data_IF_757600477688
#
_entry.id   IF_757600477688
#
_cell.length_a   1.000
_cell.length_b   1.000
_cell.length_c   1.000
_cell.angle_alpha   90.00
_cell.angle_beta   90.00
_cell.angle_gamma   90.00
#
_symmetry.space_group_name_H-M   'P 1'
#
loop_
_entity.id
_entity.type
_entity.pdbx_description
1 polymer ?
#
# COMPACT_ATOMS: atom_id res chain seq x y z
N UNK A 1 -17.27 10.42 -10.37
CA UNK A 1 -15.54 10.97 -10.72
C UNK A 1 -15.03 9.85 -9.60
N UNK A 2 -15.62 9.56 -8.50
CA UNK A 2 -15.23 8.44 -7.47
C UNK A 2 -14.79 7.10 -7.70
N UNK A 3 -15.87 6.41 -8.67
CA UNK A 3 -16.03 5.02 -9.29
C UNK A 3 -14.62 5.13 -10.46
N UNK A 4 -14.69 6.19 -11.12
CA UNK A 4 -13.89 6.28 -11.92
C UNK A 4 -12.39 6.50 -11.19
N UNK A 5 -12.01 7.48 -9.97
CA UNK A 5 -10.97 6.84 -9.36
C UNK A 5 -10.55 5.57 -8.98
N UNK A 6 -11.38 4.80 -8.29
CA UNK A 6 -11.20 3.54 -7.74
C UNK A 6 -11.14 2.60 -8.61
N UNK A 7 -11.50 2.69 -10.23
CA UNK A 7 -11.35 1.58 -11.30
C UNK A 7 -9.44 2.06 -11.77
N UNK A 8 -9.38 3.12 -11.70
CA UNK A 8 -7.78 3.67 -12.01
C UNK A 8 -7.16 3.13 -11.09
N UNK A 9 -7.35 2.99 -9.62
CA UNK A 9 -6.49 2.52 -8.68
C UNK A 9 -6.20 1.06 -8.79
N UNK A 10 -7.49 0.51 -9.14
CA UNK A 10 -7.60 -1.09 -9.40
C UNK A 10 -6.66 -1.21 -10.79
N UNK A 11 -6.78 -0.73 -11.53
CA UNK A 11 -5.67 -0.57 -12.69
C UNK A 11 -4.23 -0.75 -12.62
N UNK A 12 -4.32 0.80 -11.69
CA UNK A 12 -2.67 0.95 -11.56
C UNK A 12 -2.38 -0.13 -10.68
N UNK A 13 -2.99 -0.60 -9.96
CA UNK A 13 -2.49 -1.86 -9.01
C UNK A 13 -2.27 -3.36 -9.67
N UNK A 14 -3.21 -3.44 -10.31
CA UNK A 14 -3.22 -4.47 -11.81
C UNK A 14 -1.77 -4.61 -12.42
N UNK A 15 -1.58 -3.44 -12.90
CA UNK A 15 -0.21 -3.61 -13.99
C UNK A 15 1.10 -3.69 -13.26
N UNK A 16 0.86 -2.67 -12.23
CA UNK A 16 2.44 -2.78 -11.29
C UNK A 16 2.54 -4.35 -10.83
N UNK A 17 1.30 -5.02 -10.80
CA UNK A 17 1.51 -6.01 -9.62
C UNK A 17 2.07 -7.51 -11.09
N UNK A 18 2.01 -7.04 -12.68
CA UNK A 18 1.99 -7.52 -13.81
C UNK A 18 3.91 -7.49 -13.79
N UNK A 19 3.73 -6.05 -13.81
CA UNK A 19 5.55 -5.83 -14.07
C UNK A 19 6.12 -6.12 -12.43
N UNK A 20 5.92 -6.07 -11.60
CA UNK A 20 6.85 -6.32 -10.43
C UNK A 20 7.00 -7.75 -10.23
N UNK A 21 6.26 -8.76 -11.16
CA UNK A 21 6.63 -10.01 -11.30
C UNK A 21 8.18 -10.53 -12.33
N UNK A 22 8.28 -9.77 -12.99
CA UNK A 22 9.57 -9.51 -13.92
C UNK A 22 10.65 -8.68 -13.66
N UNK A 23 10.28 -7.45 -13.18
CA UNK A 23 10.89 -6.36 -13.03
C UNK A 23 11.24 -5.99 -11.20
N UNK A 24 12.46 -6.33 -10.61
CA UNK A 24 12.79 -5.98 -9.29
C UNK A 24 13.44 -4.30 -9.55
N UNK A 25 13.42 -3.19 -10.44
CA UNK A 25 14.16 -2.23 -10.03
C UNK A 25 13.31 -1.51 -8.88
N UNK A 26 14.29 -0.48 -8.41
CA UNK A 26 13.94 0.59 -7.28
C UNK A 26 12.50 1.51 -7.59
N UNK A 27 12.51 1.86 -8.69
CA UNK A 27 11.21 1.99 -9.30
C UNK A 27 10.12 1.36 -9.30
N UNK A 28 10.38 0.30 -9.93
CA UNK A 28 8.59 -0.70 -9.89
C UNK A 28 8.58 -1.52 -8.31
N UNK A 29 9.35 -1.70 -7.80
CA UNK A 29 9.32 -1.84 -6.38
C UNK A 29 8.32 -0.79 -5.44
N UNK A 30 9.09 0.51 -5.52
CA UNK A 30 8.80 1.79 -5.23
C UNK A 30 6.88 1.90 -5.68
N UNK A 31 6.78 2.15 -6.43
CA UNK A 31 5.37 2.29 -7.03
C UNK A 31 4.25 1.18 -6.98
N UNK A 32 4.81 -0.15 -7.19
CA UNK A 32 3.77 -1.29 -6.76
C UNK A 32 3.43 -0.75 -4.61
N UNK A 33 4.18 -0.37 -4.31
CA UNK A 33 4.24 -0.52 -2.68
C UNK A 33 3.21 0.84 -2.47
N UNK A 34 3.19 2.04 -3.47
CA UNK A 34 2.51 3.04 -3.28
C UNK A 34 1.17 2.68 -3.53
N UNK A 35 0.89 1.90 -4.66
CA UNK A 35 -0.18 1.52 -5.44
C UNK A 35 -1.19 0.55 -4.17
N UNK A 36 -0.18 -0.17 -3.83
CA UNK A 36 -0.75 -1.21 -2.56
C UNK A 36 -1.06 -0.41 -1.39
N UNK A 37 -0.36 0.64 -0.64
CA UNK A 37 -1.25 1.66 0.26
C UNK A 37 -1.62 2.15 -0.12
N UNK A 38 -2.28 2.80 -1.31
CA UNK A 38 -3.78 3.20 -2.03
C UNK A 38 -4.56 2.20 -2.02
N UNK A 39 -4.43 1.36 -1.81
CA UNK A 39 -5.52 0.09 -2.19
C UNK A 39 -5.93 -0.28 -0.80
N UNK A 40 -4.92 -0.78 0.37
CA UNK A 40 -5.25 -0.67 1.79
C UNK A 40 -6.13 0.79 2.64
N UNK A 41 -5.78 1.93 1.87
CA UNK A 41 -6.41 3.47 2.52
C UNK A 41 -8.16 2.92 2.27
N UNK A 42 -8.28 2.62 0.90
CA UNK A 42 -10.30 2.24 0.75
C UNK A 42 -10.73 1.20 1.43
N UNK A 43 -9.70 0.29 2.60
CA UNK A 43 -10.22 -1.10 2.94
C UNK A 43 -11.13 -0.31 4.12
N UNK A 44 -11.14 0.44 4.84
CA UNK A 44 -12.72 0.85 5.52
C UNK A 44 -13.55 1.23 4.66
N UNK A 45 -13.71 1.36 3.76
CA UNK A 45 -14.44 1.58 2.60
C UNK A 45 -15.56 0.17 2.43
N UNK A 46 -14.73 -0.35 1.77
CA UNK A 46 -14.50 -2.26 0.99
C UNK A 46 -15.47 -2.49 2.49
N UNK A 47 -14.69 -2.24 3.43
CA UNK A 47 -15.36 -3.14 4.42
C UNK A 47 -17.21 -3.24 4.87
N UNK A 48 -17.66 -2.39 4.47
CA UNK A 48 -19.22 -2.48 5.26
C UNK A 48 -20.09 -3.55 4.07
N UNK A 49 -19.55 -4.27 3.09
CA UNK A 49 -20.44 -5.64 2.27
C UNK A 49 -19.80 -6.43 2.43
N UNK A 50 -18.78 -6.73 2.84
CA UNK A 50 -17.83 -8.23 2.68
C UNK A 50 -16.83 -8.81 4.06
N UNK A 51 -16.92 -9.91 4.51
CA UNK A 51 -15.99 -10.39 5.73
C UNK A 51 -14.48 -9.82 5.29
N UNK A 52 -13.74 -10.15 5.97
CA UNK A 52 -12.21 -9.56 5.96
C UNK A 52 -11.43 -10.15 4.54
N UNK A 53 -12.02 -9.52 3.48
CA UNK A 53 -11.01 -9.71 2.66
C UNK A 53 -9.64 -10.09 2.80
N UNK A 54 -9.22 -11.20 2.20
CA UNK A 54 -7.87 -12.11 2.15
C UNK A 54 -6.88 -11.08 1.35
N UNK A 55 -7.33 -10.70 0.23
CA UNK A 55 -6.87 -9.30 -0.37
C UNK A 55 -5.44 -8.43 0.84
N UNK A 56 -6.74 -7.77 1.48
CA UNK A 56 -5.97 -7.33 2.62
C UNK A 56 -4.56 -7.62 3.47
N UNK A 57 -5.06 -8.98 3.83
CA UNK A 57 -4.28 -9.59 4.31
C UNK A 57 -3.15 -10.03 3.70
N UNK A 58 -3.58 -10.19 2.03
CA UNK A 58 -1.88 -10.76 1.29
C UNK A 58 -1.05 -9.41 1.10
N UNK A 59 -1.57 -8.33 0.80
CA UNK A 59 -1.29 -6.96 0.21
C UNK A 59 -0.37 -6.30 1.95
N UNK A 60 -0.76 -6.84 3.02
CA UNK A 60 -0.27 -6.21 4.46
C UNK A 60 0.79 -6.97 3.96
N UNK A 61 1.13 -8.29 4.05
CA UNK A 61 2.14 -9.48 3.73
C UNK A 61 3.47 -8.80 2.91
N UNK A 62 2.58 -8.75 2.06
CA UNK A 62 3.86 -8.57 0.83
C UNK A 62 4.50 -6.91 0.75
N UNK A 63 3.17 -6.28 1.70
CA UNK A 63 4.39 -4.71 2.11
C UNK A 63 5.40 -4.69 2.56
N UNK A 64 4.86 -5.43 3.80
CA UNK A 64 5.91 -6.23 4.97
C UNK A 64 7.25 -6.55 4.26
N UNK A 65 7.29 -7.40 3.28
CA UNK A 65 8.56 -8.27 2.53
C UNK A 65 8.76 -7.24 1.62
N UNK A 66 8.44 -6.56 1.05
CA UNK A 66 8.93 -5.56 0.08
C UNK A 66 9.38 -4.05 0.65
N UNK A 67 9.02 -4.04 1.84
CA UNK A 67 9.50 -3.31 2.42
C UNK A 67 11.21 -3.38 3.30
N UNK A 68 11.17 -4.79 3.56
CA UNK A 68 12.86 -5.03 3.73
C UNK A 68 13.32 -5.43 2.14
N UNK A 69 12.93 -5.60 0.99
CA UNK A 69 13.58 -5.69 0.04
C UNK A 69 13.45 -4.33 -0.55
N UNK A 70 12.80 -3.15 -0.21
CA UNK A 70 13.21 -1.78 -0.21
C UNK A 70 14.34 -1.05 0.50
N UNK A 71 14.65 -1.35 1.54
CA UNK A 71 15.44 -1.21 2.72
C UNK A 71 16.74 -1.36 2.61
N UNK A 72 17.10 -2.76 1.68
CA UNK A 72 18.35 -3.39 1.01
C UNK A 72 18.83 -2.74 0.17
N UNK A 73 17.67 -2.32 -0.87
CA UNK A 73 18.11 -1.68 -2.02
C UNK A 73 18.49 -0.11 -1.76
N UNK A 74 18.28 0.48 -0.49
CA UNK A 74 18.37 1.79 -0.04
C UNK A 74 19.94 2.07 0.65
N UNK A 75 20.16 0.31 1.44
CA UNK A 75 21.69 0.51 1.59
C UNK A 75 22.63 -0.37 0.45
N UNK A 76 22.20 -0.86 -0.50
CA UNK A 76 23.48 -1.23 -1.56
C UNK A 76 23.22 0.80 -2.22
N UNK A 77 22.54 1.35 -2.37
CA UNK A 77 22.81 2.48 -2.72
C UNK A 77 23.49 3.38 -2.24
N UNK A 78 23.31 3.66 -0.50
CA UNK A 78 24.21 4.15 0.51
C UNK A 78 25.94 3.74 0.16
N UNK A 79 25.80 2.10 0.43
CA UNK A 79 27.45 1.14 0.69
C UNK A 79 28.28 0.64 -0.88
N UNK A 80 27.51 1.58 -1.67
CA UNK A 80 27.74 1.23 -3.05
C UNK A 80 30.02 2.02 -3.70
N UNK A 81 29.96 3.08 -2.66
CA UNK A 81 30.93 3.32 -3.07
C UNK A 81 32.35 2.51 -1.66
N UNK A 82 31.13 1.98 -1.09
CA UNK A 82 32.36 1.35 0.31
C UNK A 82 33.06 -0.22 -0.10
N UNK A 83 34.05 -0.45 -0.61
CA UNK A 83 34.62 -1.41 -1.09
C UNK A 83 34.40 -2.92 0.00
N UNK A 84 34.83 -2.69 1.20
CA UNK A 84 34.77 -3.33 2.42
C UNK A 84 33.89 -3.99 2.69
N UNK A 85 32.08 -3.21 2.25
CA UNK A 85 30.69 -4.02 2.56
C UNK A 85 30.32 -5.14 0.92
N UNK A 86 31.32 -4.77 0.46
CA UNK A 86 31.13 -5.74 -0.81
C UNK A 86 30.77 -7.58 -0.47
N UNK A 87 31.13 -7.83 0.66
CA UNK A 87 30.67 -9.40 0.71
C UNK A 87 29.79 -9.29 1.47
N UNK A 88 29.43 -8.08 2.55
CA UNK A 88 28.17 -8.09 3.04
C UNK A 88 26.71 -8.21 2.32
N UNK A 89 27.09 -7.13 1.25
CA UNK A 89 26.21 -6.42 0.35
C UNK A 89 25.85 -7.88 -1.24
N UNK A 90 26.50 -8.52 -0.65
CA UNK A 90 26.17 -9.76 -1.92
C UNK A 90 25.65 -10.99 -1.10
N UNK A 91 25.53 -11.18 0.03
CA UNK A 91 25.28 -12.39 1.03
C UNK A 91 23.71 -11.80 1.03
N UNK A 92 22.87 -10.32 1.35
CA UNK A 92 22.17 -9.63 1.20
C UNK A 92 21.09 -9.63 0.00
N UNK A 93 21.63 -9.72 -1.21
CA UNK A 93 21.66 -9.32 -2.38
C UNK A 93 20.62 -11.02 -2.41
N UNK A 94 21.18 -11.68 -1.99
CA UNK A 94 21.13 -13.35 -2.46
C UNK A 94 19.60 -13.26 -1.30
N UNK A 95 19.72 -13.39 -0.04
CA UNK A 95 18.41 -13.71 0.68
C UNK A 95 16.81 -12.28 -0.25
N UNK A 96 17.83 -10.87 -0.64
CA UNK A 96 16.60 -10.29 -1.12
C UNK A 96 15.94 -11.10 -2.33
N UNK A 97 16.50 -11.21 -3.08
CA UNK A 97 16.41 -12.47 -4.57
C UNK A 97 15.60 -13.31 -4.42
N UNK A 98 15.44 -14.07 -3.13
CA UNK A 98 15.05 -15.19 -2.50
C UNK A 98 13.44 -15.20 -2.18
N UNK A 99 13.69 -13.59 -1.22
CA UNK A 99 12.58 -12.85 -0.99
C UNK A 99 11.77 -12.68 -1.73
N UNK A 100 12.21 -11.74 -3.18
CA UNK A 100 11.73 -11.58 -4.08
C UNK A 100 10.81 -12.83 -4.88
N UNK A 101 11.25 -13.35 -5.20
CA UNK A 101 11.33 -14.49 -5.98
C UNK A 101 9.49 -15.27 -5.34
N UNK A 102 9.85 -15.39 -4.16
CA UNK A 102 8.63 -15.82 -3.22
C UNK A 102 7.73 -14.92 -3.13
N UNK A 103 7.28 -14.05 -3.02
CA UNK A 103 6.11 -12.88 -3.44
C UNK A 103 5.97 -12.61 -5.12
N UNK A 104 7.18 -12.60 -6.11
CA UNK A 104 6.58 -12.69 -7.56
C UNK A 104 5.81 -13.79 -8.06
N UNK A 105 5.49 -15.12 -6.93
CA UNK A 105 5.21 -16.23 -7.20
C UNK A 105 3.40 -16.05 -6.47
N UNK A 106 3.29 -15.57 -5.46
CA UNK A 106 2.32 -15.22 -4.54
C UNK A 106 1.57 -14.63 -5.12
N UNK A 107 1.81 -13.18 -6.10
CA UNK A 107 1.48 -12.31 -6.63
C UNK A 107 0.80 -12.61 -8.02
N UNK A 108 1.24 -13.65 -8.54
CA UNK A 108 1.05 -14.46 -9.86
C UNK A 108 -0.42 -14.94 -9.17
N UNK A 109 -0.68 -15.15 -8.09
CA UNK A 109 -1.66 -16.30 -7.62
C UNK A 109 -3.27 -15.21 -8.36
N UNK A 110 -4.11 -16.19 -9.21
CA UNK A 110 -4.97 -15.72 -10.00
C UNK A 110 -6.35 -15.44 -8.73
N UNK A 111 -6.42 -16.44 -7.91
CA UNK A 111 -7.48 -16.63 -6.97
C UNK A 111 -7.24 -14.99 -6.01
N UNK A 112 -6.30 -14.53 -5.46
CA UNK A 112 -6.29 -13.64 -5.28
C UNK A 112 -6.58 -12.31 -5.87
N UNK A 113 -6.04 -12.37 -7.46
CA UNK A 113 -6.81 -11.27 -7.93
C UNK A 113 -8.33 -11.17 -7.84
N UNK A 114 -8.43 -12.25 -8.21
CA UNK A 114 -9.99 -12.63 -8.52
C UNK A 114 -10.82 -11.90 -7.38
N UNK A 115 -10.17 -12.53 -5.73
CA UNK A 115 -11.07 -11.51 -4.60
C UNK A 115 -10.95 -10.07 -4.96
N UNK A 116 -9.87 -9.56 -5.43
CA UNK A 116 -9.81 -7.90 -5.19
C UNK A 116 -10.53 -7.80 -6.40
N UNK A 117 -10.49 -7.95 -7.20
CA UNK A 117 -11.33 -7.68 -9.01
C UNK A 117 -12.65 -7.51 -8.23
N UNK A 118 -13.24 -8.83 -7.44
CA UNK A 118 -14.71 -9.29 -6.99
C UNK A 118 -15.27 -8.25 -6.09
N UNK A 119 -14.88 -7.69 -4.90
CA UNK A 119 -14.53 -7.08 -4.21
C UNK A 119 -14.75 -5.73 -4.38
N UNK A 120 -13.91 -5.03 -5.55
CA UNK A 120 -13.94 -4.14 -6.30
C UNK A 120 -14.74 -3.63 -7.00
N UNK A 121 -15.12 -4.95 -7.45
CA UNK A 121 -16.50 -4.50 -8.32
C UNK A 121 -17.52 -4.37 -7.83
N UNK A 122 -18.26 -5.02 -6.91
CA UNK A 122 -19.35 -5.20 -5.89
C UNK A 122 -19.23 -4.14 -5.03
N UNK A 123 -18.18 -2.92 -4.60
CA UNK A 123 -17.90 -1.75 -4.16
C UNK A 123 -18.25 -0.69 -5.10
N UNK A 124 -17.96 -0.78 -6.79
CA UNK A 124 -18.31 -0.17 -7.51
C UNK A 124 -19.57 0.12 -7.82
N UNK A 125 -20.22 -1.03 -8.33
CA UNK A 125 -21.65 -1.09 -8.26
C UNK A 125 -22.62 -0.63 -7.13
N UNK A 126 -22.33 -1.07 -5.96
CA UNK A 126 -22.68 -0.11 -4.51
C UNK A 126 -22.51 1.48 -4.16
N UNK A 127 -21.75 1.99 -5.08
CA UNK A 127 -21.19 3.54 -5.37
C UNK A 127 -22.52 4.00 -6.34
N UNK A 128 -22.77 3.49 -7.15
CA UNK A 128 -23.58 3.27 -8.11
C UNK A 128 -25.08 3.57 -8.29
N UNK A 129 -25.51 2.22 -7.10
CA UNK A 129 -26.77 2.46 -6.42
C UNK A 129 -27.29 3.03 -5.34
N UNK A 130 -26.40 3.36 -4.54
CA UNK A 130 -26.40 4.48 -2.84
C UNK A 130 -25.48 5.12 -2.94
N UNK A 131 -25.55 6.50 -3.80
CA UNK A 131 -24.05 7.48 -4.05
C UNK A 131 -24.41 8.87 -2.77
N UNK A 132 -25.15 8.84 -2.43
CA UNK A 132 -25.56 9.70 -1.66
C UNK A 132 -25.07 9.06 0.30
N UNK A 133 -24.87 7.60 0.12
CA UNK A 133 -24.84 6.83 1.48
C UNK A 133 -23.02 6.55 1.17
N UNK A 134 -22.26 6.74 -0.05
CA UNK A 134 -21.60 6.20 -0.07
C UNK A 134 -20.50 8.07 0.09
N UNK A 135 -21.22 8.83 -0.02
CA UNK A 135 -20.32 10.26 0.14
C UNK A 135 -20.44 11.00 1.64
N UNK A 136 -21.52 10.20 2.22
CA UNK A 136 -21.36 10.62 3.92
C UNK A 136 -20.58 9.10 4.33
N UNK A 137 -20.51 8.04 3.91
CA UNK A 137 -19.64 6.86 4.10
C UNK A 137 -17.96 7.52 4.30
N UNK A 138 -17.49 8.27 2.99
CA UNK A 138 -16.02 8.50 2.55
C UNK A 138 -15.96 10.40 3.18
N UNK A 139 -16.89 10.98 3.38
CA UNK A 139 -16.59 12.31 4.43
C UNK A 139 -16.46 11.76 5.67
N UNK A 140 -17.22 10.76 6.27
CA UNK A 140 -16.91 10.76 7.69
C UNK A 140 -15.65 9.81 8.16
N UNK A 141 -15.13 8.74 7.24
CA UNK A 141 -13.83 8.04 7.28
C UNK A 141 -12.52 9.30 6.88
N UNK A 142 -12.87 10.21 5.95
CA UNK A 142 -11.99 11.24 5.72
C UNK A 142 -12.20 12.28 6.93
N UNK A 143 -13.07 12.92 7.64
CA UNK A 143 -13.01 13.19 9.08
C UNK A 143 -12.77 12.76 10.68
N UNK A 144 -12.79 11.36 10.31
CA UNK A 144 -12.22 10.24 11.85
C UNK A 144 -10.66 10.54 11.32
N UNK A 145 -9.98 10.54 10.14
CA UNK A 145 -8.75 10.30 10.15
C UNK A 145 -8.03 11.62 10.00
N UNK A 146 -8.98 12.89 9.98
CA UNK A 146 -7.85 13.93 9.85
C UNK A 146 -8.13 14.49 11.61
N UNK A 147 -9.09 14.08 12.15
CA UNK A 147 -9.24 13.84 14.00
C UNK A 147 -8.39 13.25 14.19
N UNK A 148 -7.39 12.08 14.06
CA UNK A 148 -6.99 11.06 14.18
C UNK A 148 -5.64 11.81 14.18
N UNK A 149 -5.59 12.94 12.65
CA UNK A 149 -4.09 13.32 12.71
C UNK A 149 -3.72 14.83 13.88
N UNK A 150 -4.70 15.90 13.65
CA UNK A 150 -5.25 16.53 14.75
C UNK A 150 -4.67 16.33 16.28
N UNK A 151 -5.22 14.55 16.98
CA UNK A 151 -5.58 14.30 18.36
C UNK A 151 -3.68 13.88 18.37
N UNK A 152 -3.13 13.28 16.91
CA UNK A 152 -1.57 13.12 17.15
C UNK A 152 -0.69 14.29 16.76
N UNK A 153 -0.97 15.27 16.01
CA UNK A 153 -0.63 16.36 16.54
C UNK A 153 0.04 17.42 18.17
N UNK A 154 -1.10 17.27 18.02
CA UNK A 154 -1.31 17.85 19.46
C UNK A 154 -0.49 17.07 20.92
N UNK A 155 -0.41 15.69 20.35
CA UNK A 155 0.21 14.89 21.32
C UNK A 155 1.83 14.13 20.73
N UNK A 156 2.77 15.36 19.98
CA UNK A 156 3.36 14.56 19.27
C UNK A 156 4.11 15.21 20.39
N UNK A 157 5.39 14.70 20.88
CA UNK A 157 6.46 15.23 21.18
C UNK A 157 7.68 15.04 20.24
N UNK A 158 8.25 15.93 19.95
CA UNK A 158 8.63 16.11 18.80
C UNK A 158 10.12 15.60 18.81
N UNK A 159 10.72 15.29 20.58
CA UNK A 159 12.04 14.80 20.84
C UNK A 159 11.95 13.48 20.61
N UNK A 160 10.75 12.40 20.66
CA UNK A 160 10.67 10.97 20.63
C UNK A 160 10.75 11.00 19.10
N UNK A 161 11.33 10.32 18.07
CA UNK A 161 11.30 9.58 16.84
C UNK A 161 9.72 8.73 16.57
N UNK A 162 9.43 7.58 17.10
CA UNK A 162 8.59 6.99 18.23
C UNK A 162 7.14 7.94 17.34
N UNK A 163 6.69 9.66 18.13
CA UNK A 163 5.87 10.19 18.09
C UNK A 163 5.70 10.66 16.59
N UNK A 164 7.04 11.25 15.53
CA UNK A 164 6.88 11.74 14.96
C UNK A 164 6.71 10.82 14.06
N UNK A 165 7.15 9.21 14.20
CA UNK A 165 6.72 8.41 13.15
C UNK A 165 5.45 7.89 13.19
N UNK A 166 4.65 8.05 14.47
CA UNK A 166 3.29 7.92 14.09
C UNK A 166 2.14 8.58 13.75
N UNK A 167 2.79 10.13 13.38
CA UNK A 167 2.04 11.25 13.09
C UNK A 167 2.52 11.16 11.60
N UNK A 168 3.72 11.11 10.94
CA UNK A 168 3.59 10.48 9.55
C UNK A 168 3.30 9.91 9.09
N UNK A 169 2.70 8.33 9.80
CA UNK A 169 2.24 7.71 9.10
C UNK A 169 0.54 7.43 9.26
N UNK A 170 0.07 8.53 9.96
CA UNK A 170 -1.45 8.32 10.30
C UNK A 170 -1.36 9.87 9.14
N UNK A 171 -0.67 10.93 8.65
CA UNK A 171 -0.81 12.27 7.51
C UNK A 171 -0.57 11.14 6.10
N UNK A 172 0.46 10.71 6.57
CA UNK A 172 0.36 9.51 4.86
C UNK A 172 -1.30 9.08 4.44
N UNK A 173 -2.07 8.43 5.86
CA UNK A 173 -3.08 7.82 5.43
C UNK A 173 -4.07 8.72 5.22
N UNK A 174 -3.94 9.85 5.72
CA UNK A 174 -4.89 11.10 5.44
C UNK A 174 -4.90 11.85 4.01
N UNK A 175 -3.63 11.73 3.41
CA UNK A 175 -2.92 11.64 1.92
C UNK A 175 -3.45 10.96 1.06
N UNK A 176 -3.43 9.92 1.66
CA UNK A 176 -4.44 8.56 0.60
C UNK A 176 -5.73 8.97 0.34
N UNK A 177 -6.33 8.81 1.30
CA UNK A 177 -8.19 8.87 1.34
C UNK A 177 -8.09 11.09 0.56
N UNK A 178 -7.26 11.76 0.78
CA UNK A 178 -8.13 12.96 -0.51
C UNK A 178 -7.21 12.79 -1.64
N UNK A 179 -6.17 12.06 -1.67
CA UNK A 179 -5.96 11.76 -3.30
C UNK A 179 -7.10 11.06 -4.22
N UNK A 180 -8.14 10.17 -2.99
CA UNK A 180 -9.27 9.51 -3.77
C UNK A 180 -10.33 10.42 -3.75
N UNK A 181 -10.79 11.48 -3.42
CA UNK A 181 -11.73 12.28 -3.30
C UNK A 181 -11.55 13.07 -4.38
N UNK A 182 -10.78 13.66 -4.56
CA UNK A 182 -10.07 14.86 -5.49
C UNK A 182 -9.11 14.26 -6.91
#
# INVERSE_FOLDING_TARGET
MITTALHKRKQTYLDLAILVRTDNTVSTIHDFRVASRNLLALEPLLRKGSDTSQWKIMIRKWLKTLNQVRDMQVLQEILASHVEFEPLLLTHKRNYLKDWQEISRTIADNNFQDDLISSLETYCCRIETEPEFFDQTVFSLWLKTFQKVQISLHHADHALPISLHKLRLRYKSLRYLATFIY
#
